data_IF_607278869840
#
_entry.id   IF_607278869840
#
_cell.length_a   1.000
_cell.length_b   1.000
_cell.length_c   1.000
_cell.angle_alpha   90.00
_cell.angle_beta   90.00
_cell.angle_gamma   90.00
#
_symmetry.space_group_name_H-M   'P 1'
#
loop_
_entity.id
_entity.type
_entity.pdbx_description
1 polymer ?
#
# COMPACT_ATOMS: atom_id res chain seq x y z
N UNK A 1 1.05 -11.94 11.76
CA UNK A 1 1.45 -11.75 10.13
C UNK A 1 -0.14 -11.30 9.88
N UNK A 2 -0.44 -10.57 9.48
CA UNK A 2 -1.81 -10.27 8.52
C UNK A 2 -2.02 -9.32 7.75
N UNK A 3 -0.80 -8.81 7.64
CA UNK A 3 -1.04 -7.53 6.27
C UNK A 3 -1.01 -7.97 4.87
N UNK A 4 0.66 -8.81 4.88
CA UNK A 4 0.35 -9.28 3.38
C UNK A 4 -0.57 -10.21 3.18
N UNK A 5 -1.86 -10.92 3.79
CA UNK A 5 -2.83 -11.68 3.54
C UNK A 5 -3.33 -10.67 2.99
N UNK A 6 -3.88 -9.74 3.45
CA UNK A 6 -4.39 -8.18 3.35
C UNK A 6 -4.43 -7.55 1.87
N UNK A 7 -2.93 -7.91 1.31
CA UNK A 7 -2.39 -7.16 0.46
C UNK A 7 -2.46 -8.05 -0.94
N UNK A 8 -2.32 -9.53 -0.69
CA UNK A 8 -2.69 -10.85 -1.51
C UNK A 8 -3.95 -10.75 -1.91
N UNK A 9 -4.83 -10.80 -0.84
CA UNK A 9 -6.38 -10.88 -1.12
C UNK A 9 -7.03 -10.09 -1.77
N UNK A 10 -6.64 -8.82 -1.65
CA UNK A 10 -7.35 -7.50 -2.20
C UNK A 10 -7.31 -7.21 -3.88
N UNK A 11 -8.51 -7.48 -4.33
CA UNK A 11 -9.02 -7.20 -5.61
C UNK A 11 -8.88 -5.51 -6.13
N UNK A 12 -9.21 -4.74 -5.16
CA UNK A 12 -9.26 -3.30 -5.36
C UNK A 12 -8.63 -2.63 -4.56
N UNK A 13 -8.22 -1.37 -4.62
CA UNK A 13 -7.35 -0.61 -4.14
C UNK A 13 -8.04 -0.05 -2.61
N UNK A 14 -9.54 0.33 -3.34
CA UNK A 14 -10.24 0.61 -1.89
C UNK A 14 -10.83 -0.32 -0.75
N UNK A 15 -10.65 -1.61 -0.95
CA UNK A 15 -10.91 -2.81 -0.23
C UNK A 15 -9.47 -2.49 0.97
N UNK A 16 -8.68 -1.96 0.77
CA UNK A 16 -7.55 -2.02 1.74
C UNK A 16 -7.43 -0.76 2.16
N UNK A 17 -8.87 0.09 2.90
CA UNK A 17 -9.12 1.20 3.19
C UNK A 17 -10.13 0.53 4.02
N UNK A 18 -10.18 -0.48 4.03
CA UNK A 18 -11.83 -0.99 4.87
C UNK A 18 -11.57 -1.49 6.61
N UNK A 19 -9.95 -1.71 6.72
CA UNK A 19 -9.61 -1.14 8.33
C UNK A 19 -9.74 0.19 8.73
N UNK A 20 -10.27 0.99 8.80
CA UNK A 20 -9.71 2.65 8.72
C UNK A 20 -8.66 3.13 9.90
N UNK A 21 -7.67 1.74 9.88
CA UNK A 21 -6.45 2.50 10.37
C UNK A 21 -4.96 2.06 9.11
N UNK A 22 -5.88 1.53 8.05
CA UNK A 22 -4.32 1.39 6.59
C UNK A 22 -4.86 2.91 5.89
N UNK A 23 -3.86 4.16 6.24
CA UNK A 23 -3.87 4.74 5.62
C UNK A 23 -3.14 5.13 4.47
N UNK A 24 -3.95 4.68 3.06
CA UNK A 24 -3.53 4.55 1.59
C UNK A 24 -3.41 5.82 1.09
N UNK A 25 -2.07 6.41 1.46
CA UNK A 25 -1.54 7.44 0.51
C UNK A 25 -1.36 7.01 -0.53
N UNK A 26 -2.09 8.46 -1.74
CA UNK A 26 -1.11 8.31 -2.90
C UNK A 26 0.15 8.86 -2.99
N UNK A 27 1.31 8.73 -3.41
CA UNK A 27 2.29 9.02 -3.79
C UNK A 27 2.04 10.18 -5.25
N UNK A 28 3.12 11.50 -5.01
CA UNK A 28 2.69 12.21 -6.04
C UNK A 28 4.27 12.76 -6.25
N UNK A 29 4.53 13.52 -7.49
CA UNK A 29 6.10 14.02 -8.33
C UNK A 29 6.41 12.59 -8.60
N UNK A 30 7.88 12.54 -8.37
CA UNK A 30 8.34 11.18 -8.68
C UNK A 30 8.39 9.98 -8.81
N UNK A 31 7.23 9.78 -8.26
CA UNK A 31 6.77 8.01 -7.61
C UNK A 31 5.48 8.35 -7.92
N UNK A 32 4.45 9.31 -8.55
CA UNK A 32 3.44 9.33 -9.24
C UNK A 32 2.76 7.72 -10.21
N UNK A 33 1.49 7.75 -9.41
CA UNK A 33 1.23 6.07 -9.74
C UNK A 33 1.40 5.04 -8.55
N UNK A 34 2.61 5.46 -7.86
CA UNK A 34 2.27 4.60 -6.34
C UNK A 34 1.89 4.85 -5.50
N UNK A 35 0.95 4.09 -4.42
CA UNK A 35 0.27 4.02 -3.80
C UNK A 35 1.23 3.39 -2.27
N UNK A 36 0.96 4.12 -1.09
CA UNK A 36 1.54 3.39 -0.10
C UNK A 36 0.40 3.33 0.78
N UNK A 37 0.72 2.04 1.81
CA UNK A 37 0.45 1.81 2.80
C UNK A 37 1.01 1.80 4.08
N UNK A 38 0.33 2.61 5.33
CA UNK A 38 0.99 2.11 6.58
C UNK A 38 1.19 0.83 7.39
N UNK A 39 2.28 0.08 7.48
CA UNK A 39 2.54 -1.10 8.21
C UNK A 39 2.33 -0.85 10.05
N UNK A 40 3.08 0.12 10.49
CA UNK A 40 3.28 0.81 11.35
C UNK A 40 3.95 2.50 11.49
N UNK A 41 4.50 2.49 12.40
CA UNK A 41 4.96 4.26 12.81
C UNK A 41 5.94 4.45 11.87
N UNK A 42 6.62 3.24 11.81
CA UNK A 42 8.35 3.19 10.92
C UNK A 42 8.24 2.34 9.39
N UNK A 43 7.27 1.72 9.00
CA UNK A 43 7.74 1.00 8.07
C UNK A 43 5.99 1.41 6.81
N UNK A 44 6.27 1.71 5.80
CA UNK A 44 5.28 1.54 4.80
C UNK A 44 5.29 0.92 3.79
N UNK A 45 4.61 0.42 2.84
CA UNK A 45 4.86 -0.42 1.90
C UNK A 45 4.62 0.21 0.87
N UNK A 46 5.13 0.69 -0.33
CA UNK A 46 5.35 0.85 -1.60
C UNK A 46 4.85 -0.19 -2.25
N UNK A 47 3.85 0.71 -3.52
CA UNK A 47 3.38 -0.72 -4.52
C UNK A 47 2.97 0.39 -5.84
N UNK A 48 2.65 -0.28 -7.31
CA UNK A 48 2.01 0.73 -7.98
C UNK A 48 0.72 -0.39 -8.34
N UNK A 49 0.17 0.30 -8.23
CA UNK A 49 -1.45 -0.44 -8.70
C UNK A 49 -2.34 -0.66 -10.20
N UNK A 50 -2.01 -1.47 -10.45
CA UNK A 50 -2.13 -1.54 -12.17
C UNK A 50 -3.32 -2.79 -12.39
N UNK A 51 -4.51 -2.77 -12.86
CA UNK A 51 -5.27 -3.68 -13.26
C UNK A 51 -5.64 -4.57 -12.09
N UNK A 52 -5.93 -3.50 -10.92
CA UNK A 52 -6.33 -4.67 -10.11
C UNK A 52 -5.45 -5.79 -9.19
N UNK A 53 -4.31 -5.47 -9.51
CA UNK A 53 -2.77 -5.78 -9.16
C UNK A 53 -1.91 -5.02 -8.30
N UNK A 54 -0.92 -5.48 -7.58
CA UNK A 54 -0.26 -4.45 -6.84
C UNK A 54 1.47 -4.72 -7.20
N UNK A 55 2.07 -4.37 -7.92
CA UNK A 55 3.58 -4.48 -8.46
C UNK A 55 4.21 -3.39 -7.72
N UNK A 56 5.60 -3.45 -8.23
CA UNK A 56 6.64 -2.99 -7.72
C UNK A 56 6.85 -2.56 -6.23
N UNK A 57 6.43 -3.89 -5.26
CA UNK A 57 6.36 -3.50 -4.36
C UNK A 57 7.32 -3.62 -3.43
N UNK A 58 7.13 -2.32 -2.28
CA UNK A 58 8.38 -2.36 -1.57
C UNK A 58 8.27 -2.09 -0.33
N UNK A 59 9.07 -2.24 0.82
CA UNK A 59 8.83 -2.41 2.03
C UNK A 59 10.36 -0.73 2.13
N UNK A 60 9.60 0.08 2.81
CA UNK A 60 10.36 1.11 2.89
C UNK A 60 10.26 1.72 4.50
N UNK A 61 11.21 2.23 5.24
CA UNK A 61 11.68 2.62 6.29
C UNK A 61 10.98 3.94 6.12
N UNK A 62 10.56 4.75 6.95
CA UNK A 62 10.11 6.35 7.35
C UNK A 62 10.74 6.39 8.59
N UNK A 63 11.58 7.20 8.82
CA UNK A 63 12.55 7.76 10.01
C UNK A 63 12.52 9.26 9.45
#
# INVERSE_FOLDING_TARGET
MRKLWVLDAVTNLDELRIPPGNHLEALCSDRKGQHSIRINRQWRICFRWQSGDAHDVEIVDYH
#
